data_IF_552285997134
#
_entry.id   IF_552285997134
#
_cell.length_a   1.000
_cell.length_b   1.000
_cell.length_c   1.000
_cell.angle_alpha   90.00
_cell.angle_beta   90.00
_cell.angle_gamma   90.00
#
_symmetry.space_group_name_H-M   'P 1'
#
loop_
_entity.id
_entity.type
_entity.pdbx_description
1 polymer ?
#
# COMPACT_ATOMS: atom_id res chain seq x y z
N UNK A 1 -12.99 13.05 -5.06
CA UNK A 1 -12.02 13.65 -5.13
C UNK A 1 -11.59 12.31 -5.88
N UNK A 2 -10.92 11.63 -7.21
CA UNK A 2 -10.78 10.34 -7.32
C UNK A 2 -9.13 10.48 -6.76
N UNK A 3 -9.31 9.60 -6.02
CA UNK A 3 -7.96 8.81 -5.25
C UNK A 3 -6.60 8.61 -6.32
N UNK A 4 -6.72 8.12 -7.15
CA UNK A 4 -6.15 7.49 -8.22
C UNK A 4 -5.37 8.68 -8.68
N UNK A 5 -5.79 9.68 -9.34
CA UNK A 5 -5.06 10.66 -9.67
C UNK A 5 -3.77 11.20 -8.01
N UNK A 6 -4.94 11.40 -7.41
CA UNK A 6 -3.94 11.91 -6.04
C UNK A 6 -2.43 10.96 -5.75
N UNK A 7 -2.46 9.70 -6.14
CA UNK A 7 -1.28 8.56 -6.08
C UNK A 7 -0.61 8.28 -7.21
N UNK A 8 -0.42 8.82 -8.35
CA UNK A 8 -0.08 8.76 -9.06
C UNK A 8 1.24 9.65 -9.40
N UNK A 9 2.43 9.13 -9.71
CA UNK A 9 3.80 9.99 -9.51
C UNK A 9 3.97 10.61 -9.86
N UNK A 10 4.57 11.73 -9.60
CA UNK A 10 5.17 13.30 -9.68
C UNK A 10 5.94 13.48 -10.80
N UNK A 11 6.24 14.20 -11.72
CA UNK A 11 7.59 13.87 -12.58
C UNK A 11 8.55 15.09 -11.82
N UNK A 12 8.61 15.63 -11.29
CA UNK A 12 9.59 16.37 -10.06
C UNK A 12 9.83 15.18 -8.42
N UNK A 13 9.48 14.31 -8.63
CA UNK A 13 9.50 13.70 -7.33
C UNK A 13 10.67 13.49 -6.64
N UNK A 14 10.85 14.30 -5.62
CA UNK A 14 11.94 13.64 -4.81
C UNK A 14 11.87 12.54 -3.34
N UNK A 15 12.84 12.32 -3.11
CA UNK A 15 12.49 10.93 -2.02
C UNK A 15 11.53 11.48 -0.81
N UNK A 16 11.15 12.71 -0.95
CA UNK A 16 10.09 12.53 0.33
C UNK A 16 8.56 13.25 -0.26
N UNK A 17 8.36 13.29 -1.30
CA UNK A 17 7.25 14.13 -2.28
C UNK A 17 6.43 12.92 -2.07
N UNK A 18 6.55 11.56 -1.47
CA UNK A 18 5.25 11.09 -0.74
C UNK A 18 4.88 11.45 0.47
N UNK A 19 5.56 11.80 1.32
CA UNK A 19 5.09 12.51 2.67
C UNK A 19 3.51 12.84 2.78
N UNK A 20 3.42 14.00 1.73
CA UNK A 20 2.23 14.33 2.01
C UNK A 20 0.90 14.21 1.40
N UNK A 21 1.05 12.93 0.70
CA UNK A 21 -0.04 11.74 0.48
C UNK A 21 -0.06 10.25 0.95
N UNK A 22 0.89 9.97 1.59
CA UNK A 22 0.90 8.85 2.20
C UNK A 22 0.35 8.38 3.18
N UNK A 23 -0.97 9.18 3.77
CA UNK A 23 -1.89 8.95 4.70
C UNK A 23 -3.16 8.85 3.87
N UNK A 24 -3.28 9.22 2.36
CA UNK A 24 -4.07 8.72 1.64
C UNK A 24 -3.78 7.50 0.63
N UNK A 25 -2.40 7.56 -0.03
CA UNK A 25 -1.68 6.52 -0.40
C UNK A 25 -1.68 5.37 0.19
N UNK A 26 -1.05 5.05 1.15
CA UNK A 26 -0.44 4.28 2.09
C UNK A 26 0.89 4.03 2.10
N UNK A 27 1.74 3.44 3.17
CA UNK A 27 3.05 3.80 3.28
C UNK A 27 3.51 2.35 3.66
N UNK A 28 3.18 1.51 2.77
CA UNK A 28 3.93 -0.09 3.36
C UNK A 28 5.51 0.11 3.96
N UNK A 29 5.29 -0.90 5.01
CA UNK A 29 6.91 -0.73 6.35
C UNK A 29 7.10 -1.89 6.16
N UNK A 30 6.27 -3.15 5.72
CA UNK A 30 6.77 -4.30 5.78
C UNK A 30 6.04 -5.00 4.62
N UNK A 31 6.49 -6.30 3.75
CA UNK A 31 5.86 -7.01 3.09
C UNK A 31 6.31 -8.37 3.18
N UNK A 32 4.97 -9.32 2.97
CA UNK A 32 5.78 -10.46 3.10
C UNK A 32 5.16 -11.64 2.51
N UNK A 33 5.63 -12.75 1.45
CA UNK A 33 4.78 -13.33 0.82
C UNK A 33 4.13 -14.59 1.86
N UNK A 34 2.98 -15.26 1.86
CA UNK A 34 3.24 -16.66 2.53
C UNK A 34 3.40 -17.64 1.10
N UNK A 35 4.75 -18.59 1.10
CA UNK A 35 4.69 -19.13 0.04
C UNK A 35 3.89 -20.16 0.00
N UNK A 36 2.85 -21.07 0.95
CA UNK A 36 2.18 -22.15 0.57
C UNK A 36 1.29 -21.57 -0.39
N UNK A 37 0.17 -20.21 -0.11
CA UNK A 37 -0.94 -19.95 -0.43
C UNK A 37 -0.87 -18.97 -1.68
N UNK A 38 0.83 -18.27 -1.76
CA UNK A 38 1.29 -17.08 -2.71
C UNK A 38 1.00 -15.59 -2.11
N UNK A 39 -0.08 -15.66 -0.91
CA UNK A 39 -0.78 -14.57 -0.48
C UNK A 39 0.50 -13.23 -0.07
N UNK A 40 0.06 -12.31 -0.86
CA UNK A 40 1.26 -11.34 -0.26
C UNK A 40 0.59 -10.23 0.89
N UNK A 41 0.95 -10.70 2.35
CA UNK A 41 1.05 -9.74 3.59
C UNK A 41 1.40 -8.21 3.58
N UNK A 42 0.49 -7.12 3.37
CA UNK A 42 1.59 -5.60 3.94
C UNK A 42 0.89 -5.02 5.21
N UNK A 43 2.36 -4.75 6.02
CA UNK A 43 1.94 -4.16 7.03
C UNK A 43 2.39 -2.39 6.91
N UNK A 44 0.81 -1.62 6.36
CA UNK A 44 1.24 0.04 6.10
C UNK A 44 0.95 0.63 6.96
N UNK A 45 1.89 1.78 7.16
CA UNK A 45 1.52 2.86 8.11
C UNK A 45 -0.16 3.54 8.57
N UNK A 46 -0.59 3.57 7.99
CA UNK A 46 -1.96 4.04 7.82
C UNK A 46 -3.16 3.12 7.70
N UNK A 47 -2.58 2.28 6.95
CA UNK A 47 -4.36 0.83 6.56
C UNK A 47 -3.68 -0.51 7.42
N UNK A 48 -2.87 -0.01 8.54
CA UNK A 48 -2.91 -1.38 9.30
C UNK A 48 -2.36 -2.34 8.33
N UNK A 49 -3.11 -4.04 8.64
CA UNK A 49 -2.48 -5.31 7.94
C UNK A 49 -3.34 -5.44 6.95
N UNK A 50 -2.85 -5.52 5.56
CA UNK A 50 -3.73 -6.07 4.44
C UNK A 50 -3.28 -7.29 3.60
N UNK A 51 -3.94 -7.90 2.73
CA UNK A 51 -3.64 -9.04 2.50
C UNK A 51 -3.72 -8.60 0.61
N UNK A 52 -3.48 -9.61 -0.51
CA UNK A 52 -2.98 -9.61 -1.36
C UNK A 52 -3.31 -10.74 -1.98
N UNK A 53 -3.61 -10.88 -2.87
CA UNK A 53 -3.69 -13.00 -3.01
C UNK A 53 -2.77 -12.59 -4.61
N UNK A 54 -2.71 -14.08 -5.07
CA UNK A 54 -1.46 -14.68 -5.59
C UNK A 54 -1.62 -13.76 -7.43
N UNK A 55 -2.76 -13.43 -7.70
CA UNK A 55 -3.18 -13.11 -8.98
C UNK A 55 -2.91 -11.13 -8.94
N UNK A 56 -2.39 -10.71 -7.61
CA UNK A 56 -2.82 -9.34 -7.43
C UNK A 56 -3.52 -8.73 -7.01
N UNK A 57 -4.13 -7.00 -7.74
CA UNK A 57 -5.39 -6.37 -7.09
C UNK A 57 -5.31 -5.62 -5.86
N UNK A 58 -6.64 -5.29 -5.23
CA UNK A 58 -6.62 -4.19 -4.19
C UNK A 58 -6.44 -5.19 -3.23
N UNK A 59 -5.77 -4.64 -2.27
CA UNK A 59 -5.68 -5.39 -1.20
C UNK A 59 -6.86 -5.65 0.14
N UNK A 60 -7.11 -6.60 0.52
CA UNK A 60 -8.33 -6.66 1.56
C UNK A 60 -7.60 -6.32 2.98
N UNK A 61 -8.42 -5.45 3.64
CA UNK A 61 -8.21 -5.10 5.38
C UNK A 61 -8.20 -6.38 5.72
N UNK A 62 -7.41 -6.78 6.78
CA UNK A 62 -7.31 -7.81 7.79
C UNK A 62 -7.75 -7.01 8.86
N UNK A 63 -6.52 -6.02 9.57
CA UNK A 63 -6.84 -5.28 10.76
C UNK A 63 -6.30 -4.13 10.76
N UNK A 64 -6.76 -2.79 11.34
CA UNK A 64 -6.41 -1.53 10.96
C UNK A 64 -6.04 -1.22 12.19
N UNK A 65 -5.07 -0.29 12.46
CA UNK A 65 -4.88 0.76 13.26
C UNK A 65 -6.08 1.05 14.16
#
# INVERSE_FOLDING_TARGET
>A
MDRSEICNPKESATPFSYVETEHICGRPLGLRFDKKTGDLYIADAYFGLMKVGPQGGLATSLATE
#
